data_IF_484646285513
#
_entry.id   IF_484646285513
#
_cell.length_a   1.000
_cell.length_b   1.000
_cell.length_c   1.000
_cell.angle_alpha   90.00
_cell.angle_beta   90.00
_cell.angle_gamma   90.00
#
_symmetry.space_group_name_H-M   'P 1'
#
loop_
_entity.id
_entity.type
_entity.pdbx_description
1 polymer ?
#
# COMPACT_ATOMS: atom_id res chain seq x y z
N UNK A 1 -0.94 24.44 -12.63
CA UNK A 1 0.07 23.07 -12.76
C UNK A 1 -0.92 21.84 -11.81
N UNK A 2 -1.18 22.84 -10.48
CA UNK A 2 -1.50 21.11 -9.51
C UNK A 2 -2.96 20.36 -10.55
N UNK A 3 -3.80 20.84 -10.93
CA UNK A 3 -5.27 20.55 -11.64
C UNK A 3 -5.00 19.79 -12.71
N UNK A 4 -3.50 20.30 -13.71
CA UNK A 4 -2.73 19.83 -15.09
C UNK A 4 -2.31 18.39 -14.68
N UNK A 5 -1.73 18.71 -13.60
CA UNK A 5 -1.32 17.09 -12.98
C UNK A 5 -2.53 16.39 -12.32
N UNK A 6 -3.59 16.67 -11.64
CA UNK A 6 -4.54 15.91 -11.29
C UNK A 6 -4.92 15.12 -12.44
N UNK A 7 -5.63 15.94 -13.98
CA UNK A 7 -5.53 15.52 -14.97
C UNK A 7 -4.91 14.02 -16.00
N UNK A 8 -3.94 14.73 -15.72
CA UNK A 8 -2.85 13.54 -16.37
C UNK A 8 -2.31 12.25 -15.74
N UNK A 9 -2.21 12.92 -14.16
CA UNK A 9 -2.65 11.56 -13.28
C UNK A 9 -3.98 10.02 -13.20
N UNK A 10 -4.91 11.48 -13.49
CA UNK A 10 -6.13 10.11 -13.98
C UNK A 10 -6.01 9.46 -15.25
N UNK A 11 -5.59 10.67 -16.31
CA UNK A 11 -5.42 9.74 -17.48
C UNK A 11 -4.31 8.71 -17.45
N UNK A 12 -2.89 8.78 -16.88
CA UNK A 12 -2.53 7.50 -16.61
C UNK A 12 -2.56 6.60 -16.37
N UNK A 13 -3.13 6.88 -14.76
CA UNK A 13 -4.18 5.70 -14.22
C UNK A 13 -5.33 5.15 -15.30
N UNK A 14 -5.63 5.29 -16.00
CA UNK A 14 -6.64 4.74 -16.86
C UNK A 14 -5.79 4.07 -18.14
N UNK A 15 -4.90 4.55 -18.85
CA UNK A 15 -4.18 4.22 -20.38
C UNK A 15 -3.57 3.32 -19.59
N UNK A 16 -2.52 3.33 -19.06
CA UNK A 16 -1.31 2.64 -18.46
C UNK A 16 -1.86 1.49 -17.59
N UNK A 17 -3.09 1.74 -17.61
CA UNK A 17 -3.45 0.25 -17.16
C UNK A 17 -2.98 -0.40 -15.04
N UNK A 18 -4.06 1.07 -14.74
CA UNK A 18 -3.87 0.74 -12.99
C UNK A 18 -4.92 -0.45 -12.55
N UNK A 19 -4.35 -1.58 -12.15
CA UNK A 19 -5.20 -2.81 -12.35
C UNK A 19 -6.69 -2.65 -11.81
N UNK A 20 -7.91 -2.99 -12.43
CA UNK A 20 -9.31 -2.65 -11.45
C UNK A 20 -9.61 -4.06 -11.69
N UNK A 21 -8.99 -5.36 -11.68
CA UNK A 21 -10.16 -6.62 -12.06
C UNK A 21 -9.69 -7.32 -10.55
N UNK A 22 -10.89 -7.88 -10.42
CA UNK A 22 -10.84 -8.57 -9.19
C UNK A 22 -9.53 -9.34 -8.55
N UNK A 23 -8.48 -10.09 -9.73
CA UNK A 23 -7.68 -10.91 -9.49
C UNK A 23 -6.16 -10.40 -9.88
N UNK A 24 -6.15 -8.75 -9.80
CA UNK A 24 -5.00 -7.96 -10.93
C UNK A 24 -4.19 -7.63 -9.61
N UNK A 25 -4.93 -7.80 -8.31
CA UNK A 25 -3.71 -7.37 -6.92
C UNK A 25 -4.18 -8.92 -6.15
N UNK A 26 -4.80 -10.02 -6.74
CA UNK A 26 -4.46 -11.36 -5.48
C UNK A 26 -2.98 -12.25 -6.37
N UNK A 27 -1.36 -11.07 -6.17
CA UNK A 27 -0.42 -11.94 -6.18
C UNK A 27 -0.23 -12.97 -5.73
N UNK A 28 0.37 -13.66 -5.85
CA UNK A 28 1.38 -14.90 -5.20
C UNK A 28 2.74 -14.26 -4.75
N UNK A 29 3.53 -15.35 -3.61
CA UNK A 29 4.45 -14.67 -2.99
C UNK A 29 5.57 -14.59 -3.85
N UNK A 30 5.40 -15.67 -5.29
CA UNK A 30 7.08 -15.35 -5.51
C UNK A 30 7.06 -14.54 -6.67
N UNK A 31 5.40 -13.87 -7.43
CA UNK A 31 5.35 -12.25 -7.71
C UNK A 31 6.25 -11.30 -6.79
N UNK A 32 6.20 -11.43 -5.66
CA UNK A 32 6.81 -9.90 -5.01
C UNK A 32 8.14 -10.65 -4.28
N UNK A 33 9.35 -11.45 -4.79
CA UNK A 33 10.30 -11.99 -4.52
C UNK A 33 11.29 -10.30 -5.09
N UNK A 34 11.15 -10.27 -6.28
CA UNK A 34 11.76 -8.98 -6.65
C UNK A 34 10.77 -8.01 -7.29
N UNK A 35 9.77 -7.15 -6.32
CA UNK A 35 9.51 -6.07 -6.64
C UNK A 35 10.05 -4.97 -7.65
N UNK A 36 9.36 -5.11 -8.73
CA UNK A 36 9.70 -4.28 -9.50
C UNK A 36 8.48 -3.24 -9.92
N UNK A 37 8.59 -1.21 -10.04
CA UNK A 37 7.57 -0.49 -9.93
C UNK A 37 6.72 -0.71 -11.10
N UNK A 38 5.45 -1.32 -11.64
CA UNK A 38 4.12 -1.43 -12.17
C UNK A 38 4.68 -0.53 -12.88
N UNK A 39 3.92 -0.71 -14.56
CA UNK A 39 4.53 0.34 -15.82
C UNK A 39 2.99 1.79 -15.27
N UNK A 40 2.04 2.00 -14.61
CA UNK A 40 1.69 2.30 -14.22
C UNK A 40 1.91 3.62 -13.25
N UNK A 41 2.86 3.30 -12.55
CA UNK A 41 3.66 3.99 -11.39
C UNK A 41 4.82 4.79 -12.23
N UNK A 42 5.60 4.51 -13.17
CA UNK A 42 6.87 4.64 -14.41
C UNK A 42 6.09 6.22 -15.13
N UNK A 43 4.81 5.43 -15.27
CA UNK A 43 4.08 6.37 -16.28
C UNK A 43 3.75 7.68 -15.25
N UNK A 44 3.15 7.59 -14.27
CA UNK A 44 2.82 8.97 -13.00
C UNK A 44 4.47 9.88 -12.92
N UNK A 45 5.65 9.42 -12.80
CA UNK A 45 6.38 10.03 -12.57
C UNK A 45 6.89 10.82 -14.15
N UNK A 46 6.88 9.90 -15.19
CA UNK A 46 7.51 10.86 -16.09
C UNK A 46 6.72 11.48 -16.52
N UNK A 47 5.50 11.01 -16.38
CA UNK A 47 3.94 12.67 -16.89
C UNK A 47 3.63 13.49 -15.80
N UNK A 48 3.67 13.47 -14.49
CA UNK A 48 3.99 14.32 -13.28
C UNK A 48 4.78 15.11 -12.66
N UNK A 49 5.57 14.34 -12.19
CA UNK A 49 6.76 14.52 -11.67
C UNK A 49 8.08 15.18 -11.79
N UNK A 50 8.53 14.18 -13.13
CA UNK A 50 9.87 14.81 -14.33
C UNK A 50 9.52 16.47 -14.32
N UNK A 51 8.78 16.53 -15.06
CA UNK A 51 8.69 18.20 -15.88
C UNK A 51 8.26 19.32 -14.58
N UNK A 52 7.82 18.70 -13.61
CA UNK A 52 7.61 19.66 -12.73
C UNK A 52 8.86 19.47 -11.80
N UNK A 53 10.15 18.61 -11.30
CA UNK A 53 11.15 18.72 -10.90
C UNK A 53 12.07 19.56 -11.67
N UNK A 54 11.78 19.28 -13.14
CA UNK A 54 12.75 20.17 -13.99
C UNK A 54 12.53 21.66 -13.90
N UNK A 55 11.17 21.65 -14.02
CA UNK A 55 10.63 23.80 -13.90
C UNK A 55 11.06 24.31 -12.96
N UNK A 56 11.33 23.55 -11.49
CA UNK A 56 11.45 24.21 -9.99
C UNK A 56 12.98 23.91 -10.01
N UNK A 57 13.77 22.85 -10.55
CA UNK A 57 15.42 22.85 -10.01
C UNK A 57 15.88 24.30 -9.90
N UNK A 58 16.17 24.83 -10.76
CA UNK A 58 16.93 26.40 -10.66
C UNK A 58 16.45 27.22 -9.47
N UNK A 59 15.11 26.80 -8.83
CA UNK A 59 14.45 27.95 -7.90
C UNK A 59 14.77 27.18 -6.20
N UNK A 60 14.65 28.68 -5.19
CA UNK A 60 14.94 28.24 -4.21
C UNK A 60 14.17 27.13 -3.67
N UNK A 61 14.96 26.43 -2.39
CA UNK A 61 13.85 25.60 -1.64
C UNK A 61 12.84 25.75 -1.53
N UNK A 62 12.15 26.84 -0.55
CA UNK A 62 10.88 27.15 -0.35
C UNK A 62 10.23 27.23 -1.96
N UNK A 63 10.47 28.13 -3.41
CA UNK A 63 9.96 28.45 -4.02
C UNK A 63 9.39 26.87 -5.04
N UNK A 64 11.17 25.80 -4.94
CA UNK A 64 10.36 24.00 -5.23
C UNK A 64 9.44 23.95 -4.24
N UNK A 65 9.35 23.91 -3.21
CA UNK A 65 8.25 23.16 -2.56
C UNK A 65 7.15 23.74 -2.32
N UNK A 66 6.79 24.87 -3.24
CA UNK A 66 5.64 25.92 -3.38
C UNK A 66 5.59 25.49 -5.12
N UNK A 67 5.86 24.70 -5.82
CA UNK A 67 6.11 24.27 -6.92
C UNK A 67 5.74 22.62 -7.30
N UNK A 68 6.35 21.97 -6.05
CA UNK A 68 6.38 20.40 -6.18
C UNK A 68 4.80 19.79 -5.62
N UNK A 69 5.13 20.91 -4.33
CA UNK A 69 3.87 20.29 -3.26
C UNK A 69 2.24 20.12 -3.73
N UNK A 70 1.94 21.01 -4.45
CA UNK A 70 0.03 20.94 -4.98
C UNK A 70 0.41 19.65 -5.52
N UNK A 71 0.98 20.07 -6.63
CA UNK A 71 1.61 18.50 -7.87
C UNK A 71 1.08 17.12 -7.17
N UNK A 72 1.85 17.02 -6.38
CA UNK A 72 2.51 16.08 -5.64
C UNK A 72 0.96 15.23 -4.83
N UNK A 73 0.46 16.52 -4.04
CA UNK A 73 -0.81 16.51 -3.42
C UNK A 73 -1.92 15.50 -4.45
N UNK A 74 -1.97 16.82 -5.31
CA UNK A 74 -3.22 16.49 -6.20
C UNK A 74 -2.73 14.77 -7.11
N UNK A 75 -1.56 14.50 -7.36
CA UNK A 75 -0.84 13.00 -7.47
C UNK A 75 -1.97 12.03 -6.70
N UNK A 76 -1.25 12.53 -5.52
CA UNK A 76 -1.50 11.32 -4.71
C UNK A 76 -2.71 11.26 -4.65
N UNK A 77 -3.54 12.29 -4.35
CA UNK A 77 -5.00 12.37 -4.62
C UNK A 77 -6.17 11.35 -5.56
N UNK A 78 -5.41 11.67 -6.58
CA UNK A 78 -5.89 11.01 -8.06
C UNK A 78 -5.35 9.53 -7.69
N UNK A 79 -4.43 8.95 -7.32
CA UNK A 79 -4.18 7.74 -7.49
C UNK A 79 -4.88 7.15 -6.06
N UNK A 80 -5.00 7.84 -5.16
CA UNK A 80 -5.80 7.22 -3.75
C UNK A 80 -7.51 7.20 -4.50
N UNK A 81 -8.17 8.21 -5.02
CA UNK A 81 -8.82 8.17 -5.86
C UNK A 81 -9.70 6.90 -6.37
N UNK A 82 -8.54 6.69 -7.39
CA UNK A 82 -8.60 5.19 -8.49
C UNK A 82 -8.53 4.20 -7.89
N UNK A 83 -7.77 4.05 -7.17
CA UNK A 83 -7.49 2.81 -6.12
C UNK A 83 -9.35 2.39 -5.30
N UNK A 84 -9.44 3.08 -4.83
CA UNK A 84 -10.75 2.88 -3.94
C UNK A 84 -12.49 3.13 -4.80
N UNK A 85 -11.69 3.96 -6.25
CA UNK A 85 -12.67 3.91 -7.32
C UNK A 85 -13.20 2.53 -7.78
N UNK A 86 -12.13 1.85 -7.50
CA UNK A 86 -11.98 0.43 -8.28
C UNK A 86 -13.04 -0.59 -7.87
N UNK A 87 -13.88 -0.41 -6.88
CA UNK A 87 -14.76 -1.07 -5.61
C UNK A 87 -16.00 -1.31 -6.87
N UNK A 88 -16.81 -2.21 -6.82
CA UNK A 88 -16.42 -3.49 -5.78
C UNK A 88 -15.42 -4.20 -6.39
N UNK A 89 -15.03 -4.02 -7.41
CA UNK A 89 -14.41 -5.04 -8.73
C UNK A 89 -13.09 -5.49 -8.06
N UNK A 90 -12.31 -4.46 -7.72
CA UNK A 90 -11.16 -4.37 -6.88
C UNK A 90 -10.57 -5.10 -5.64
N UNK A 91 -10.02 -6.07 -5.33
CA UNK A 91 -9.42 -7.06 -4.24
C UNK A 91 -8.10 -7.11 -4.04
N UNK A 92 -7.53 -6.60 -3.19
CA UNK A 92 -5.86 -6.78 -2.80
C UNK A 92 -5.72 -7.55 -1.77
N UNK A 93 -4.74 -8.19 -2.11
CA UNK A 93 -4.20 -9.49 -0.88
C UNK A 93 -2.97 -8.51 -0.11
N UNK A 94 -2.12 -9.59 0.78
CA UNK A 94 -1.41 -8.93 1.34
C UNK A 94 0.00 -8.72 0.50
N UNK A 95 -0.05 -9.54 -0.77
CA UNK A 95 1.14 -9.41 -1.60
C UNK A 95 0.76 -8.58 -2.93
N UNK A 96 -0.35 -7.82 -3.19
CA UNK A 96 -0.53 -6.93 -4.32
C UNK A 96 -0.55 -5.75 -3.24
N UNK A 97 -0.81 -5.57 -1.86
CA UNK A 97 -0.45 -4.54 -1.25
C UNK A 97 0.93 -4.10 -0.64
N UNK A 98 2.00 -5.17 -1.16
CA UNK A 98 3.08 -5.08 -0.85
C UNK A 98 3.77 -4.27 -2.29
N UNK A 99 3.53 -4.86 -3.74
CA UNK A 99 3.15 -4.37 -5.15
C UNK A 99 3.35 -2.40 -5.13
N UNK A 100 1.84 -2.49 -4.10
CA UNK A 100 1.39 -1.45 -4.32
C UNK A 100 2.34 -0.37 -3.05
N UNK A 101 2.71 -0.93 -2.32
CA UNK A 101 3.97 0.01 -1.63
C UNK A 101 4.97 0.26 -2.08
N UNK A 102 5.80 -1.03 -3.14
CA UNK A 102 6.44 -0.46 -3.88
C UNK A 102 6.76 0.39 -5.38
N UNK A 103 5.45 0.46 -5.68
CA UNK A 103 4.89 1.03 -6.57
C UNK A 103 4.96 2.67 -6.30
N UNK A 104 4.41 2.75 -4.75
CA UNK A 104 4.22 4.76 -4.19
C UNK A 104 5.86 4.76 -3.44
N UNK A 105 6.72 4.06 -2.88
CA UNK A 105 7.89 4.18 -2.92
C UNK A 105 8.58 4.27 -4.02
N UNK A 106 8.69 3.78 -5.16
CA UNK A 106 9.36 4.16 -6.28
C UNK A 106 9.03 6.29 -6.45
N UNK A 107 8.17 6.25 -6.43
CA UNK A 107 7.62 7.69 -6.75
C UNK A 107 8.84 8.28 -6.21
N UNK A 108 8.32 8.25 -4.68
CA UNK A 108 9.09 9.07 -3.40
C UNK A 108 10.48 8.82 -3.42
N UNK A 109 11.32 7.71 -3.79
CA UNK A 109 12.46 7.44 -4.28
C UNK A 109 12.96 8.26 -5.50
N UNK A 110 12.25 8.61 -6.50
CA UNK A 110 12.27 9.23 -7.75
C UNK A 110 12.75 11.19 -7.30
N UNK A 111 11.65 11.37 -6.43
CA UNK A 111 11.64 12.82 -5.55
C UNK A 111 13.13 12.88 -5.07
N UNK A 112 13.31 11.94 -3.91
CA UNK A 112 14.55 12.08 -3.13
C UNK A 112 15.97 12.45 -3.84
N UNK A 113 15.58 11.26 -4.96
CA UNK A 113 17.24 11.11 -5.74
C UNK A 113 16.99 12.47 -6.89
N UNK A 114 15.86 13.03 -7.14
CA UNK A 114 15.77 14.44 -7.88
C UNK A 114 16.04 15.26 -7.18
N UNK A 115 15.72 15.56 -6.17
CA UNK A 115 15.43 16.52 -5.37
C UNK A 115 17.08 17.46 -4.81
N UNK A 116 17.82 16.26 -4.25
CA UNK A 116 18.79 15.96 -3.66
C UNK A 116 18.95 16.98 -2.62
N UNK A 117 17.90 17.30 -2.02
CA UNK A 117 17.64 18.30 -0.75
C UNK A 117 16.96 17.43 0.34
N UNK A 118 17.44 16.61 1.18
CA UNK A 118 16.71 15.69 2.25
C UNK A 118 15.14 16.63 2.76
N UNK A 119 15.66 17.83 3.42
CA UNK A 119 14.48 18.22 4.35
C UNK A 119 13.42 19.00 3.36
N UNK A 120 13.85 19.87 2.32
CA UNK A 120 12.39 19.03 0.63
C UNK A 120 12.01 18.41 0.69
N UNK A 121 12.39 16.59 0.57
CA UNK A 121 11.85 15.71 0.56
C UNK A 121 10.86 15.40 2.09
N UNK A 122 11.65 15.46 2.94
CA UNK A 122 10.87 15.67 3.98
C UNK A 122 9.35 15.97 3.94
N UNK A 123 9.70 17.56 3.87
CA UNK A 123 8.49 18.22 3.69
C UNK A 123 7.90 17.76 3.04
N UNK A 124 7.82 17.44 1.57
CA UNK A 124 7.11 16.76 0.46
C UNK A 124 6.52 15.22 0.91
N UNK A 125 6.94 14.69 1.38
CA UNK A 125 6.60 13.40 2.37
C UNK A 125 5.77 13.47 3.13
N UNK A 126 5.85 14.86 4.28
CA UNK A 126 4.85 15.10 5.41
C UNK A 126 3.50 15.88 4.80
N UNK A 127 3.19 15.80 3.14
CA UNK A 127 1.94 16.31 3.19
C UNK A 127 0.78 15.35 2.80
N UNK A 128 -0.12 16.15 3.23
CA UNK A 128 -1.18 15.27 4.03
C UNK A 128 -1.92 13.86 2.99
N UNK A 129 -1.97 14.40 1.60
CA UNK A 129 -2.59 13.76 0.40
C UNK A 129 -1.52 12.42 0.19
N UNK A 130 -0.25 12.72 0.60
CA UNK A 130 0.98 11.69 0.46
C UNK A 130 1.58 11.36 1.74
N UNK A 131 1.07 11.49 2.99
CA UNK A 131 0.28 10.15 3.92
C UNK A 131 -0.52 9.82 3.92
N UNK A 132 -1.79 10.22 3.71
CA UNK A 132 -2.90 9.18 3.37
C UNK A 132 -2.51 8.57 2.57
N UNK A 133 -2.32 8.36 1.19
CA UNK A 133 -1.47 7.48 0.28
C UNK A 133 -0.97 5.91 0.83
N UNK A 134 0.19 6.88 1.63
CA UNK A 134 0.65 5.51 2.59
C UNK A 134 -0.09 5.02 3.42
N UNK A 135 -0.79 5.33 4.29
CA UNK A 135 -1.51 5.25 5.50
C UNK A 135 -2.72 4.10 4.43
N UNK A 136 -3.43 3.91 3.50
CA UNK A 136 -4.17 3.32 2.97
C UNK A 136 -3.66 2.36 2.28
N UNK A 137 -2.67 2.36 1.74
CA UNK A 137 -1.77 1.25 1.06
C UNK A 137 -1.19 0.39 2.36
N UNK A 138 -0.78 1.24 3.29
CA UNK A 138 -0.31 0.01 4.83
C UNK A 138 -1.74 -0.50 5.62
N UNK A 139 -2.87 -0.14 5.26
CA UNK A 139 -3.94 -0.39 5.96
C UNK A 139 -4.43 -2.07 4.83
N UNK A 140 -3.92 -1.90 3.64
CA UNK A 140 -4.47 -3.19 3.02
C UNK A 140 -3.29 -4.30 3.17
N UNK A 141 -2.12 -3.86 3.79
CA UNK A 141 -1.45 -4.53 4.20
C UNK A 141 -1.46 -5.59 5.11
N UNK A 142 -2.41 -5.25 6.28
CA UNK A 142 -3.17 -5.37 7.18
C UNK A 142 -4.29 -6.32 6.94
N UNK A 143 -4.29 -7.66 6.21
CA UNK A 143 -5.20 -8.40 5.82
C UNK A 143 -5.86 -9.15 7.41
N UNK A 144 -7.08 -9.17 7.34
CA UNK A 144 -7.88 -9.45 8.42
C UNK A 144 -7.82 -10.96 8.05
N UNK A 145 -7.46 -11.56 9.65
CA UNK A 145 -6.78 -12.95 9.98
C UNK A 145 -8.58 -13.80 9.66
N UNK A 146 -8.30 -15.17 8.92
CA UNK A 146 -9.15 -16.18 8.70
C UNK A 146 -9.37 -16.35 9.60
N UNK A 147 -10.83 -16.35 9.20
CA UNK A 147 -11.60 -16.91 10.47
C UNK A 147 -11.78 -18.48 10.33
N UNK A 148 -11.25 -18.58 11.93
CA UNK A 148 -10.88 -19.80 12.13
C UNK A 148 -9.76 -19.58 13.29
N UNK A 149 -8.82 -18.59 12.97
CA UNK A 149 -7.54 -18.17 14.17
C UNK A 149 -8.23 -17.54 15.46
N UNK A 150 -8.98 -18.11 15.98
CA UNK A 150 -9.22 -18.04 16.94
C UNK A 150 -7.96 -17.55 17.71
N UNK A 151 -7.65 -16.16 18.29
CA UNK A 151 -6.77 -16.06 19.34
C UNK A 151 -6.00 -17.04 20.12
N UNK A 152 -5.53 -17.92 20.32
CA UNK A 152 -4.25 -18.39 20.94
C UNK A 152 -4.13 -17.07 21.82
N UNK A 153 -4.68 -17.31 22.61
CA UNK A 153 -4.05 -16.48 24.24
C UNK A 153 -2.87 -17.46 24.34
N UNK A 154 -1.62 -16.79 24.83
CA UNK A 154 -0.50 -17.42 24.90
C UNK A 154 -1.22 -17.60 26.75
N UNK A 155 -1.75 -18.34 27.06
CA UNK A 155 -2.25 -18.99 28.88
C UNK A 155 -1.07 -19.55 29.31
N UNK A 156 -0.33 -18.74 29.82
CA UNK A 156 1.25 -19.39 30.68
C UNK A 156 0.68 -20.89 31.43
N UNK A 157 1.73 -21.66 30.73
CA UNK A 157 2.11 -22.67 31.59
C UNK A 157 1.11 -24.06 31.54
N UNK A 158 1.82 -24.97 30.78
CA UNK A 158 2.03 -26.43 31.75
C UNK A 158 3.02 -27.10 30.68
N UNK A 159 4.32 -27.12 31.74
CA UNK A 159 5.60 -27.74 31.32
C UNK A 159 4.68 -29.32 31.54
N UNK A 160 4.73 -30.17 30.42
CA UNK A 160 4.28 -31.71 30.66
C UNK A 160 5.55 -32.23 29.74
N UNK A 161 6.64 -33.15 30.63
CA UNK A 161 7.85 -33.91 29.75
C UNK A 161 7.02 -34.96 30.50
N UNK A 162 6.39 -35.77 29.19
CA UNK A 162 6.91 -37.24 29.00
C UNK A 162 7.62 -37.92 27.96
N UNK A 163 9.20 -38.26 28.30
CA UNK A 163 10.06 -39.10 27.36
C UNK A 163 9.18 -40.40 27.03
N UNK A 164 9.39 -40.14 25.62
CA UNK A 164 9.24 -41.85 25.02
C UNK A 164 9.75 -41.97 23.84
N UNK A 165 11.07 -42.78 23.44
CA UNK A 165 11.59 -42.87 21.96
C UNK A 165 10.92 -43.29 20.78
N UNK A 166 12.13 -42.88 20.20
CA UNK A 166 12.61 -43.18 18.33
C UNK A 166 11.51 -43.16 16.91
N UNK A 167 11.99 -41.79 15.98
CA UNK A 167 11.97 -42.33 14.79
C UNK A 167 11.04 -41.76 13.56
N UNK A 168 11.42 -41.27 12.90
CA UNK A 168 11.22 -41.17 11.49
C UNK A 168 10.28 -39.82 10.98
N UNK A 169 10.80 -38.54 10.56
CA UNK A 169 10.13 -37.81 9.39
C UNK A 169 9.58 -36.82 9.61
N UNK A 170 10.55 -35.74 8.41
CA UNK A 170 9.35 -35.03 7.42
C UNK A 170 8.87 -33.87 8.26
N UNK A 171 8.84 -32.32 7.59
CA UNK A 171 8.60 -31.06 7.29
C UNK A 171 8.52 -30.67 8.93
N UNK A 172 9.22 -29.80 8.72
CA UNK A 172 9.45 -28.40 9.63
C UNK A 172 8.25 -27.32 8.71
N UNK A 173 6.81 -27.71 8.80
CA UNK A 173 6.13 -26.16 7.99
C UNK A 173 6.08 -24.92 9.50
N UNK A 174 7.38 -24.31 9.37
CA UNK A 174 7.51 -23.01 10.29
C UNK A 174 6.37 -22.33 9.85
N UNK A 175 4.80 -21.95 10.61
CA UNK A 175 3.96 -21.46 10.57
C UNK A 175 4.38 -19.96 11.62
N UNK A 176 5.03 -19.50 10.81
CA UNK A 176 4.93 -17.87 11.28
C UNK A 176 3.73 -17.10 11.31
N UNK A 177 3.60 -17.50 12.08
CA UNK A 177 2.22 -16.19 12.67
C UNK A 177 3.13 -15.11 12.74
N UNK A 178 2.72 -14.16 11.56
CA UNK A 178 2.89 -12.85 11.92
C UNK A 178 2.06 -11.74 12.28
N UNK A 179 1.56 -12.41 13.12
CA UNK A 179 0.54 -11.63 14.53
C UNK A 179 1.66 -10.63 15.09
N UNK A 180 2.21 -9.66 14.53
CA UNK A 180 3.06 -8.57 15.32
C UNK A 180 2.06 -7.88 16.38
N UNK A 181 2.80 -7.80 17.30
CA UNK A 181 1.84 -6.72 18.39
C UNK A 181 1.63 -5.49 17.86
N UNK A 182 0.33 -4.93 18.40
CA UNK A 182 0.01 -3.79 18.18
C UNK A 182 1.07 -2.76 18.89
N UNK A 183 1.64 -2.14 17.98
CA UNK A 183 3.10 -1.25 17.97
C UNK A 183 2.45 0.08 17.58
N UNK A 184 1.70 0.48 18.67
CA UNK A 184 1.97 2.16 18.71
C UNK A 184 1.98 3.17 17.54
N UNK A 185 0.84 3.56 17.27
CA UNK A 185 0.12 5.15 16.67
C UNK A 185 0.36 4.76 15.33
N UNK A 186 -0.88 4.30 14.60
CA UNK A 186 -1.71 4.40 13.63
C UNK A 186 -2.47 6.06 13.63
N UNK A 187 -1.67 6.96 13.88
CA UNK A 187 -2.10 8.52 13.79
C UNK A 187 -1.95 8.89 12.36
N UNK A 188 -1.45 8.31 11.53
CA UNK A 188 -1.61 8.15 9.85
C UNK A 188 -3.08 7.27 9.43
N UNK A 189 -3.26 6.77 10.42
CA UNK A 189 -4.93 6.05 9.59
C UNK A 189 -6.15 7.24 9.69
N UNK A 190 -5.70 8.15 10.90
CA UNK A 190 -6.95 9.07 11.11
C UNK A 190 -6.84 10.07 9.86
N UNK A 191 -6.34 10.40 8.74
CA UNK A 191 -6.10 11.05 7.58
C UNK A 191 -6.71 10.65 6.72
N UNK A 192 -7.22 9.47 7.04
CA UNK A 192 -7.72 8.71 5.58
C UNK A 192 -9.45 8.77 5.71
N UNK A 193 -10.01 9.48 5.61
CA UNK A 193 -11.30 10.27 5.24
C UNK A 193 -12.30 9.09 4.27
N UNK A 194 -11.31 8.52 3.32
CA UNK A 194 -12.59 7.15 3.02
C UNK A 194 -11.76 5.72 3.69
N UNK A 195 -11.84 5.80 5.14
CA UNK A 195 -10.97 4.37 5.07
C UNK A 195 -11.39 3.35 5.19
N UNK A 196 -13.13 3.24 5.35
CA UNK A 196 -13.99 1.88 5.17
C UNK A 196 -13.68 1.72 3.78
N UNK A 197 -13.69 2.20 2.93
CA UNK A 197 -13.58 1.95 1.67
C UNK A 197 -12.34 0.99 0.84
N UNK A 198 -11.44 1.90 1.79
CA UNK A 198 -9.85 1.22 1.83
C UNK A 198 -10.17 0.06 2.75
N UNK A 199 -10.52 -0.40 3.49
CA UNK A 199 -10.92 -1.75 4.29
C UNK A 199 -11.41 -2.73 3.32
N UNK A 200 -12.64 -1.94 2.52
CA UNK A 200 -13.68 -2.87 2.24
C UNK A 200 -12.66 -3.84 0.69
N UNK A 201 -11.44 -3.17 0.17
CA UNK A 201 -10.46 -3.62 -0.95
C UNK A 201 -9.62 -4.87 -0.72
N UNK A 202 -9.98 -5.26 1.02
CA UNK A 202 -9.22 -6.47 1.21
C UNK A 202 -10.09 -8.02 0.81
N UNK A 203 -8.91 -8.58 0.86
CA UNK A 203 -9.34 -10.00 0.33
C UNK A 203 -10.38 -10.86 1.37
N UNK A 204 -9.82 -10.78 2.60
CA UNK A 204 -10.87 -11.48 3.11
C UNK A 204 -11.31 -10.61 4.05
N UNK A 205 -12.31 -11.60 4.48
CA UNK A 205 -12.98 -10.71 6.19
C UNK A 205 -14.79 -11.06 5.52
N UNK A 206 -15.10 -11.27 4.02
CA UNK A 206 -16.39 -11.38 3.61
C UNK A 206 -16.90 -12.95 3.68
N UNK A 207 -17.68 -13.65 4.66
CA UNK A 207 -18.55 -14.57 4.63
C UNK A 207 -19.45 -14.78 3.85
N UNK A 208 -19.30 -15.49 2.27
CA UNK A 208 -20.76 -15.53 1.80
C UNK A 208 -21.45 -16.66 2.88
N UNK A 209 -22.58 -16.07 3.19
CA UNK A 209 -23.49 -16.91 3.63
C UNK A 209 -24.48 -17.85 3.06
N UNK A 210 -23.71 -19.03 2.75
CA UNK A 210 -24.54 -19.95 2.34
C UNK A 210 -25.49 -20.42 3.38
N UNK A 211 -26.94 -19.12 2.95
CA UNK A 211 -28.20 -20.02 3.46
C UNK A 211 -28.07 -21.70 2.65
N UNK A 212 -27.93 -22.74 3.87
CA UNK A 212 -28.22 -24.11 3.31
C UNK A 212 -29.99 -23.72 4.45
N UNK A 213 -30.78 -23.52 3.56
CA UNK A 213 -32.15 -24.06 3.80
C UNK A 213 -32.58 -25.44 3.75
N UNK A 214 -32.83 -26.13 4.95
CA UNK A 214 -32.94 -27.36 5.59
C UNK A 214 -34.64 -28.09 4.70
#
# INVERSE_FOLDING_TARGET
FAEQCRAKARRQLAEAGLPRGRHDWKLAPADVEQLRPRPYAQALVAACLEPAVKAVAPLSRQARLEGLGPPLAALAEAWSSAIVAGRPRLRVNFYGAKQMEADVEYLLDYLDSACGDRDLTDSLMALQPVRCLRAGVRLLKRQPAPAGAAAVRPSARRLVTCGGSSDAGVESNSARSIGGPEAKGDRDADCLINKQQWLALRTEGQRKFIAICG
#
